data_IF_519712323934
#
_entry.id   IF_519712323934
#
_cell.length_a   1.000
_cell.length_b   1.000
_cell.length_c   1.000
_cell.angle_alpha   90.00
_cell.angle_beta   90.00
_cell.angle_gamma   90.00
#
_symmetry.space_group_name_H-M   'P 1'
#
loop_
_entity.id
_entity.type
_entity.pdbx_description
1 polymer ?
#
# COMPACT_ATOMS: atom_id res chain seq x y z
N UNK A 1 56.48 14.79 45.56
CA UNK A 1 56.39 13.86 44.60
C UNK A 1 54.79 13.70 44.03
N UNK A 2 54.27 14.10 42.70
CA UNK A 2 53.29 13.92 42.53
C UNK A 2 53.71 13.56 40.78
N UNK A 3 53.20 12.19 40.89
CA UNK A 3 52.63 11.37 39.54
C UNK A 3 51.58 10.11 39.47
N UNK A 4 50.84 9.81 40.27
CA UNK A 4 50.09 9.06 39.94
C UNK A 4 48.85 9.95 39.67
N UNK A 5 48.39 11.27 39.18
CA UNK A 5 47.33 11.63 38.64
C UNK A 5 47.06 11.44 37.47
N UNK A 6 47.88 11.23 36.42
CA UNK A 6 47.99 11.33 35.34
C UNK A 6 47.70 10.57 34.06
N UNK A 7 47.66 9.14 35.03
CA UNK A 7 47.58 8.22 34.07
C UNK A 7 46.40 7.39 34.18
N UNK A 8 45.47 7.79 34.82
CA UNK A 8 44.08 7.01 34.92
C UNK A 8 43.03 8.03 33.98
N UNK A 9 43.10 8.91 33.75
CA UNK A 9 42.56 9.60 32.40
C UNK A 9 42.63 9.09 31.31
N UNK A 10 43.52 8.74 30.68
CA UNK A 10 44.28 8.76 29.78
C UNK A 10 43.29 7.29 28.96
N UNK A 11 43.20 6.56 29.97
CA UNK A 11 42.20 4.93 29.84
C UNK A 11 40.81 5.00 29.89
N UNK A 12 40.27 6.16 30.42
CA UNK A 12 38.81 6.42 30.32
C UNK A 12 38.22 6.75 28.73
N UNK A 13 39.52 7.76 28.30
CA UNK A 13 39.22 8.53 26.81
C UNK A 13 39.37 7.33 25.83
N UNK A 14 40.45 6.42 26.13
CA UNK A 14 40.17 5.32 25.05
C UNK A 14 39.31 3.91 24.95
N UNK A 15 38.95 4.26 26.12
CA UNK A 15 37.26 3.12 26.22
C UNK A 15 35.96 4.00 25.35
N UNK A 16 36.02 5.39 25.63
CA UNK A 16 35.02 5.61 24.92
C UNK A 16 34.81 6.11 23.60
N UNK A 17 36.34 5.72 23.09
CA UNK A 17 36.20 5.98 21.48
C UNK A 17 36.05 4.18 20.75
N UNK A 18 36.41 3.27 21.50
CA UNK A 18 35.28 1.90 21.20
C UNK A 18 33.88 1.92 20.70
N UNK A 19 32.91 2.51 21.73
CA UNK A 19 31.53 2.68 21.57
C UNK A 19 31.25 3.12 21.19
N UNK A 20 31.59 4.32 19.92
CA UNK A 20 30.87 4.87 18.93
C UNK A 20 30.60 4.48 17.52
N UNK A 21 31.70 2.56 17.41
CA UNK A 21 31.18 2.48 16.44
C UNK A 21 29.91 1.02 16.72
N UNK A 22 29.29 0.93 17.86
CA UNK A 22 28.06 -0.42 18.00
C UNK A 22 27.15 0.23 17.43
N UNK A 23 26.34 1.40 17.17
CA UNK A 23 25.14 1.83 16.32
C UNK A 23 25.66 1.70 14.96
N UNK A 24 25.94 0.52 14.24
CA UNK A 24 25.62 0.73 12.87
C UNK A 24 24.05 0.16 12.91
N UNK A 25 23.02 1.20 13.11
CA UNK A 25 21.87 1.40 12.45
C UNK A 25 21.86 0.30 10.80
N UNK A 26 21.17 -1.07 11.06
CA UNK A 26 21.37 -1.64 9.86
C UNK A 26 20.29 -0.99 8.95
N UNK A 27 21.60 0.00 7.59
CA UNK A 27 20.56 0.41 6.84
C UNK A 27 20.04 -0.43 6.84
N UNK A 28 18.31 0.32 6.39
CA UNK A 28 17.07 -0.18 6.54
C UNK A 28 17.00 -0.41 4.74
N UNK A 29 16.65 -1.53 4.40
CA UNK A 29 16.61 -1.52 2.63
C UNK A 29 15.42 -2.10 2.67
N UNK A 30 14.24 -1.24 1.49
CA UNK A 30 13.13 -1.60 0.77
C UNK A 30 13.38 -2.87 0.50
N UNK A 31 12.28 -3.88 0.38
CA UNK A 31 12.23 -4.77 -0.83
C UNK A 31 11.79 -4.22 -2.35
N UNK A 32 12.52 -5.21 -3.24
CA UNK A 32 12.37 -5.09 -4.46
C UNK A 32 10.83 -5.03 -5.06
N UNK A 33 10.33 -4.25 -5.65
CA UNK A 33 8.35 -4.27 -6.32
C UNK A 33 8.77 -5.70 -7.19
N UNK A 34 7.67 -6.41 -6.93
CA UNK A 34 6.85 -7.11 -8.42
C UNK A 34 6.25 -6.08 -9.47
N UNK A 35 6.40 -6.66 -10.48
CA UNK A 35 5.45 -5.73 -11.47
C UNK A 35 4.45 -5.34 -11.14
N UNK A 36 3.62 -6.02 -10.41
CA UNK A 36 2.14 -5.41 -9.82
C UNK A 36 2.23 -4.81 -8.63
N UNK A 37 3.15 -4.61 -8.20
CA UNK A 37 3.14 -3.87 -6.71
C UNK A 37 3.70 -2.28 -7.44
N UNK A 38 2.93 -1.40 -6.36
CA UNK A 38 3.11 -0.45 -6.60
C UNK A 38 4.35 0.06 -5.86
N UNK A 39 5.24 0.66 -6.40
CA UNK A 39 6.69 1.31 -5.56
C UNK A 39 6.46 2.91 -5.07
N UNK A 40 5.79 3.45 -5.32
CA UNK A 40 4.99 4.77 -4.38
C UNK A 40 3.71 5.16 -4.73
N UNK A 41 3.00 5.59 -3.63
CA UNK A 41 1.43 6.54 -3.61
C UNK A 41 1.75 7.69 -3.17
N UNK A 42 0.68 8.50 -3.32
CA UNK A 42 0.53 9.81 -2.57
C UNK A 42 -0.40 9.87 -2.05
N UNK A 43 -0.88 10.04 -0.66
CA UNK A 43 -2.09 10.16 -0.08
C UNK A 43 -1.60 11.52 0.75
N UNK A 44 -2.63 12.35 1.25
CA UNK A 44 -2.44 13.81 2.59
C UNK A 44 -1.45 14.20 1.97
N UNK A 45 -0.98 14.33 0.91
CA UNK A 45 0.07 15.38 0.25
C UNK A 45 1.34 14.66 0.75
N UNK A 46 1.82 13.68 1.39
CA UNK A 46 2.81 12.88 1.70
C UNK A 46 3.14 11.74 0.59
N UNK A 47 4.10 11.34 0.01
CA UNK A 47 4.72 10.55 -0.95
C UNK A 47 5.19 9.38 -0.03
N UNK A 48 4.57 8.19 -0.16
CA UNK A 48 4.80 6.89 0.74
C UNK A 48 5.85 6.16 -0.39
N UNK A 49 6.49 5.87 -0.33
CA UNK A 49 7.63 5.04 -0.70
C UNK A 49 8.00 3.43 -0.47
N UNK A 50 7.59 2.74 -1.24
CA UNK A 50 7.14 1.05 -0.34
C UNK A 50 8.08 0.50 -0.94
N UNK A 51 8.57 -0.07 -1.85
CA UNK A 51 9.81 -0.64 -2.33
C UNK A 51 10.84 -0.12 -3.48
N UNK A 52 11.80 -0.87 -3.82
CA UNK A 52 13.06 -0.32 -4.83
C UNK A 52 12.74 -1.06 -5.91
N UNK A 53 12.77 -0.36 -6.96
CA UNK A 53 12.86 -0.90 -8.41
C UNK A 53 13.52 -1.58 -8.64
N UNK A 54 13.53 -2.54 -9.80
CA UNK A 54 14.40 -3.69 -10.09
C UNK A 54 15.42 -2.69 -11.09
N UNK A 55 16.85 -3.67 -11.10
CA UNK A 55 17.74 -2.62 -12.01
C UNK A 55 18.54 -1.85 -11.42
N UNK A 56 19.42 -0.69 -12.39
CA UNK A 56 20.82 -0.20 -11.40
C UNK A 56 19.98 1.29 -11.35
N UNK A 57 18.81 1.81 -11.51
CA UNK A 57 18.06 2.87 -10.93
C UNK A 57 17.31 1.94 -10.07
N UNK A 58 16.97 2.45 -8.39
CA UNK A 58 16.23 2.10 -7.50
C UNK A 58 15.40 2.54 -7.49
N UNK A 59 14.82 4.36 -7.45
CA UNK A 59 14.03 5.35 -7.68
C UNK A 59 12.69 4.57 -8.16
N UNK A 60 11.55 4.86 -7.49
CA UNK A 60 10.28 5.31 -8.36
C UNK A 60 10.09 6.18 -9.22
N UNK A 61 9.97 5.65 -10.38
CA UNK A 61 9.40 6.99 -11.48
C UNK A 61 8.13 7.37 -11.13
N UNK A 62 8.42 8.69 -11.69
CA UNK A 62 7.23 9.66 -10.83
C UNK A 62 6.59 10.08 -12.65
N UNK A 63 7.17 9.61 -13.90
CA UNK A 63 6.28 10.16 -15.06
C UNK A 63 4.57 9.60 -14.61
N UNK A 64 3.85 10.54 -15.40
CA UNK A 64 2.32 10.13 -15.79
C UNK A 64 2.35 8.88 -16.42
N UNK A 65 3.41 8.33 -17.15
CA UNK A 65 3.23 7.22 -18.00
C UNK A 65 2.96 5.71 -16.99
N UNK A 66 4.01 6.13 -15.78
CA UNK A 66 3.50 4.65 -15.01
C UNK A 66 3.50 4.81 -13.56
N UNK A 67 1.59 5.78 -13.97
CA UNK A 67 1.06 5.98 -12.48
C UNK A 67 -0.38 5.62 -13.06
N UNK A 68 -1.00 4.94 -11.98
CA UNK A 68 -2.60 4.58 -11.89
C UNK A 68 -3.29 5.17 -11.76
N UNK A 69 -4.28 5.92 -11.74
CA UNK A 69 -5.21 6.30 -11.16
C UNK A 69 -6.03 5.14 -10.05
N UNK A 70 -6.33 5.10 -9.30
CA UNK A 70 -7.03 3.93 -8.65
C UNK A 70 -7.97 4.57 -7.03
N UNK A 71 -9.50 4.80 -7.19
CA UNK A 71 -10.16 5.28 -6.56
C UNK A 71 -9.59 6.72 -5.92
N UNK A 72 -8.96 7.66 -7.36
CA UNK A 72 -8.79 8.77 -6.68
C UNK A 72 -7.28 8.92 -6.25
N UNK A 73 -6.94 7.59 -5.98
CA UNK A 73 -5.02 7.62 -5.55
C UNK A 73 -4.14 7.43 -6.55
N UNK A 74 -3.28 8.08 -6.35
CA UNK A 74 -2.53 7.90 -7.83
C UNK A 74 -1.64 6.91 -7.11
N UNK A 75 -0.87 5.70 -7.96
CA UNK A 75 -0.23 4.85 -7.53
C UNK A 75 0.67 4.48 -8.77
N UNK A 76 2.15 4.88 -8.44
CA UNK A 76 3.48 4.94 -9.29
C UNK A 76 3.68 2.96 -9.29
N UNK A 77 3.89 3.24 -10.41
CA UNK A 77 5.11 1.70 -10.68
C UNK A 77 6.31 2.13 -11.40
N UNK A 78 7.09 0.87 -11.31
CA UNK A 78 8.26 0.74 -12.02
C UNK A 78 8.43 0.88 -13.35
N UNK A 79 7.57 0.40 -14.06
CA UNK A 79 7.61 0.73 -15.25
C UNK A 79 5.63 0.83 -15.74
N UNK A 80 5.50 1.43 -16.96
CA UNK A 80 4.28 1.83 -16.99
C UNK A 80 3.59 0.66 -17.60
N UNK A 81 2.00 0.43 -16.96
CA UNK A 81 1.55 -0.89 -16.94
C UNK A 81 -0.46 -0.50 -17.46
N UNK A 82 -0.65 -1.59 -18.57
CA UNK A 82 -1.81 -1.18 -19.30
C UNK A 82 -2.41 -2.23 -18.19
N UNK A 83 -3.08 -2.00 -17.13
CA UNK A 83 -4.21 -2.01 -16.18
C UNK A 83 -5.68 -2.84 -16.78
N UNK A 84 -5.63 -3.52 -16.77
CA UNK A 84 -7.09 -4.24 -17.37
C UNK A 84 -8.33 -3.62 -16.09
N UNK A 85 -9.63 -3.72 -17.07
CA UNK A 85 -10.53 -3.61 -16.27
C UNK A 85 -11.18 -5.04 -15.14
N UNK A 86 -11.85 -5.20 -14.60
CA UNK A 86 -11.64 -6.65 -13.48
C UNK A 86 -13.24 -6.67 -14.21
N UNK A 87 -13.45 -8.00 -13.84
CA UNK A 87 -14.95 -9.09 -13.87
C UNK A 87 -15.50 -8.23 -12.42
N UNK A 88 -16.93 -8.91 -12.73
CA UNK A 88 -17.27 -9.02 -11.08
C UNK A 88 -16.97 -10.50 -10.74
N UNK A 89 -16.49 -10.14 -9.01
CA UNK A 89 -16.04 -11.11 -8.18
C UNK A 89 -13.89 -11.29 -8.41
N UNK A 90 -13.87 -10.42 -9.44
CA UNK A 90 -12.33 -9.97 -9.25
C UNK A 90 -11.65 -9.14 -8.17
N UNK A 91 -10.72 -10.19 -7.91
CA UNK A 91 -9.78 -9.16 -6.75
C UNK A 91 -8.89 -8.16 -7.79
N UNK A 92 -9.27 -7.09 -7.51
CA UNK A 92 -8.29 -5.63 -7.80
C UNK A 92 -7.65 -4.96 -7.38
N UNK A 93 -7.57 -5.40 -5.64
CA UNK A 93 -6.46 -5.26 -5.13
C UNK A 93 -6.12 -5.88 -3.71
N UNK A 94 -4.39 -5.83 -3.70
CA UNK A 94 -4.21 -7.17 -3.05
C UNK A 94 -3.30 -5.79 -1.50
N UNK A 95 -3.60 -5.86 -0.45
CA UNK A 95 -2.53 -4.94 0.52
C UNK A 95 -1.93 -6.14 1.27
N UNK A 96 -0.68 -6.03 1.37
CA UNK A 96 -0.13 -6.97 2.01
C UNK A 96 1.30 -5.87 2.96
N UNK A 97 0.94 -5.97 4.43
CA UNK A 97 1.40 -4.82 5.22
C UNK A 97 1.33 -3.54 4.87
N UNK A 98 2.20 -2.75 4.26
CA UNK A 98 2.15 -1.41 3.61
C UNK A 98 2.43 -1.32 2.39
N UNK A 99 2.53 -2.40 1.47
CA UNK A 99 2.44 -2.79 0.10
C UNK A 99 1.34 -2.95 -0.74
N UNK A 100 1.23 -1.78 -2.01
CA UNK A 100 -0.39 -2.58 -2.38
C UNK A 100 -0.01 -2.83 -3.76
N UNK A 101 -0.50 -3.32 -4.03
CA UNK A 101 -0.62 -4.51 -5.20
C UNK A 101 -1.71 -4.65 -6.16
N UNK A 102 -1.98 -3.71 -7.51
CA UNK A 102 -3.15 -3.58 -8.10
C UNK A 102 -2.98 -4.18 -9.66
N UNK A 103 -4.15 -5.32 -9.57
CA UNK A 103 -4.47 -6.42 -10.61
C UNK A 103 -5.44 -5.88 -11.44
N UNK A 104 -6.10 -5.38 -11.58
CA UNK A 104 -7.01 -4.79 -12.20
C UNK A 104 -8.08 -3.29 -11.83
N UNK A 105 -8.79 -2.66 -12.63
CA UNK A 105 -9.29 -1.37 -12.10
C UNK A 105 -11.17 -2.13 -12.37
N UNK A 106 -11.53 -1.76 -11.42
CA UNK A 106 -13.36 -2.01 -10.98
C UNK A 106 -13.78 -1.23 -12.12
N UNK A 107 -14.63 -1.71 -13.04
CA UNK A 107 -15.61 -1.08 -13.84
C UNK A 107 -16.40 0.49 -12.72
N UNK A 108 -17.08 1.11 -13.95
CA UNK A 108 -17.70 2.33 -13.03
C UNK A 108 -19.29 2.12 -12.41
N UNK A 109 -19.91 2.55 -11.31
CA UNK A 109 -20.58 1.90 -10.74
C UNK A 109 -20.56 0.66 -10.04
N UNK A 110 -19.32 -0.14 -10.09
CA UNK A 110 -18.97 -1.58 -9.03
C UNK A 110 -18.38 -0.57 -7.60
N UNK A 111 -18.58 -1.43 -6.96
CA UNK A 111 -17.91 -1.26 -5.20
C UNK A 111 -16.67 -2.19 -5.04
N UNK A 112 -15.80 -1.59 -4.71
CA UNK A 112 -14.77 -2.17 -4.21
C UNK A 112 -14.91 -2.80 -2.60
N UNK A 113 -14.93 -4.11 -2.52
CA UNK A 113 -15.55 -4.90 -0.87
C UNK A 113 -14.34 -5.75 -0.62
N UNK A 114 -14.22 -5.47 0.97
CA UNK A 114 -13.08 -6.13 1.39
C UNK A 114 -13.53 -7.82 1.43
N UNK A 115 -12.57 -8.49 1.21
CA UNK A 115 -12.92 -9.94 1.78
C UNK A 115 -11.94 -10.46 2.41
N UNK A 116 -12.10 -11.73 3.26
CA UNK A 116 -11.32 -12.22 4.02
C UNK A 116 -10.46 -13.20 3.27
N UNK A 117 -9.29 -12.75 3.71
CA UNK A 117 -7.86 -13.82 2.98
C UNK A 117 -7.68 -14.62 4.45
N UNK A 118 -7.52 -16.26 3.85
CA UNK A 118 -7.20 -16.84 4.81
C UNK A 118 -5.54 -16.75 5.13
N UNK A 119 -4.35 -16.15 4.46
CA UNK A 119 -3.85 -15.78 4.68
C UNK A 119 -3.29 -14.53 6.28
N UNK A 120 -2.16 -14.64 6.50
CA UNK A 120 -2.24 -13.30 8.11
C UNK A 120 -1.99 -12.71 7.18
N UNK A 121 -2.36 -10.83 7.56
CA UNK A 121 -1.82 -9.55 6.61
C UNK A 121 -2.00 -9.64 5.76
N UNK A 122 -2.58 -10.06 4.61
CA UNK A 122 -3.03 -9.88 3.33
C UNK A 122 -4.17 -9.34 3.95
N UNK A 123 -4.45 -8.24 2.82
CA UNK A 123 -6.24 -7.89 2.50
C UNK A 123 -6.50 -7.42 0.96
N UNK A 124 -7.58 -8.42 0.65
CA UNK A 124 -8.14 -7.99 -0.57
C UNK A 124 -9.01 -7.70 -1.07
N UNK A 125 -8.99 -7.02 -2.04
CA UNK A 125 -10.32 -6.35 -2.16
C UNK A 125 -11.16 -6.61 -3.64
N UNK A 126 -12.28 -6.91 -3.76
CA UNK A 126 -12.89 -7.04 -5.05
C UNK A 126 -13.79 -6.50 -5.33
N UNK A 127 -13.99 -5.90 -6.66
CA UNK A 127 -14.84 -5.66 -7.11
C UNK A 127 -16.47 -6.23 -7.33
N UNK A 128 -17.09 -5.25 -7.12
CA UNK A 128 -18.92 -6.30 -6.84
C UNK A 128 -19.70 -5.09 -7.56
N UNK A 129 -20.88 -5.81 -8.66
CA UNK A 129 -21.23 -5.39 -9.08
C UNK A 129 -23.07 -4.57 -8.04
N UNK A 130 -23.18 -3.64 -8.49
CA UNK A 130 -24.27 -3.13 -7.80
C UNK A 130 -25.32 -3.63 -8.92
N UNK A 131 -26.38 -4.20 -9.16
CA UNK A 131 -27.34 -4.42 -9.44
C UNK A 131 -28.78 -3.67 -8.76
N UNK A 132 -29.28 -2.68 -9.37
CA UNK A 132 -30.15 -2.00 -8.50
C UNK A 132 -31.51 -2.87 -8.21
N UNK A 133 -31.69 -3.86 -9.18
CA UNK A 133 -32.89 -4.50 -9.19
C UNK A 133 -33.68 -4.58 -7.98
N UNK A 134 -33.40 -4.71 -6.49
CA UNK A 134 -33.90 -4.61 -5.24
C UNK A 134 -34.52 -3.69 -4.74
N UNK A 135 -34.45 -2.18 -5.15
CA UNK A 135 -34.96 -1.14 -4.86
C UNK A 135 -35.69 -0.92 -5.65
N UNK A 136 -36.39 -1.47 -6.92
CA UNK A 136 -37.96 -1.45 -7.70
C UNK A 136 -38.76 -2.10 -6.77
N UNK A 137 -38.45 -3.70 -6.43
CA UNK A 137 -38.83 -4.36 -6.14
C UNK A 137 -39.74 -4.29 -4.11
N UNK A 138 -38.70 -3.18 -3.61
CA UNK A 138 -39.14 -3.00 -2.17
C UNK A 138 -40.27 -1.76 -2.71
N UNK A 139 -40.28 -1.02 -3.70
CA UNK A 139 -41.03 -0.09 -4.05
C UNK A 139 -42.51 -0.63 -4.14
N UNK A 140 -42.46 -1.29 -5.20
CA UNK A 140 -43.33 -2.47 -5.82
C UNK A 140 -44.33 -3.14 -4.86
N UNK A 141 -43.59 -3.70 -3.72
CA UNK A 141 -44.32 -4.29 -2.37
C UNK A 141 -44.79 -3.53 -1.32
N UNK A 142 -44.62 -1.85 -1.68
CA UNK A 142 -45.03 -1.09 -0.26
C UNK A 142 -45.89 -0.07 -0.77
N UNK A 143 -46.61 0.02 -2.68
CA UNK A 143 -47.76 0.58 -3.30
C UNK A 143 -48.53 -0.79 -3.22
N UNK A 144 -48.33 -1.85 -3.31
CA UNK A 144 -49.70 -2.96 -3.44
C UNK A 144 -50.15 -3.33 -2.19
N UNK A 145 -49.43 -2.68 -0.70
CA UNK A 145 -50.11 -2.88 0.49
C UNK A 145 -51.06 -1.99 0.77
N UNK A 146 -50.34 -0.67 0.46
CA UNK A 146 -51.23 0.54 0.43
C UNK A 146 -52.94 0.53 -0.30
N UNK A 147 -52.43 -0.25 -1.25
CA UNK A 147 -53.61 -0.09 -2.50
C UNK A 147 -54.66 -1.48 -1.93
N UNK A 148 -54.32 -2.46 -0.95
CA UNK A 148 -55.11 -3.51 -0.50
C UNK A 148 -56.31 -3.13 0.47
N UNK A 149 -55.62 -1.85 1.37
CA UNK A 149 -56.20 -1.17 2.97
C UNK A 149 -56.63 -0.23 2.59
N UNK A 150 -57.54 -0.09 1.36
CA UNK A 150 -58.63 0.73 0.96
C UNK A 150 -59.93 0.11 1.08
#
# INVERSE_FOLDING_TARGET
MQTTFMVAGIVIVLSFHSFANAFRLREYRRPLCTEEQTCSYQALGVVFALCDCPGAEKSCPRDPENAVEHRGTQYHFCSARNVPLCEDGDISTTVTGIQTAIHCICAEGSDLVQERSEEKGITNYACRQFYPVMEEIIQLKRTTIQQIST
#
